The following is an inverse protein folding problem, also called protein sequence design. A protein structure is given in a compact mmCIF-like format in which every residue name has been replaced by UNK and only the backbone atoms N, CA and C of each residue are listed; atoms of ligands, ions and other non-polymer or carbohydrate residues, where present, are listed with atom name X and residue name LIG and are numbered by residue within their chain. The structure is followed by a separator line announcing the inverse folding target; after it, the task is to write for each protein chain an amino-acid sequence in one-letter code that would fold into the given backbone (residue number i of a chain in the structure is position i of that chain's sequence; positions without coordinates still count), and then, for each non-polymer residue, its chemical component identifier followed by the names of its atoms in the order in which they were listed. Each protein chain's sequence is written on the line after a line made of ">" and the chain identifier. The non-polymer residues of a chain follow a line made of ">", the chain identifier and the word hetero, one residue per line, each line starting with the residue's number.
data_IF_115380715219
#
_entry.id   IF_115380715219
#
_cell.length_a   1.000
_cell.length_b   1.000
_cell.length_c   1.000
_cell.angle_alpha   90.00
_cell.angle_beta   90.00
_cell.angle_gamma   90.00
#
_symmetry.space_group_name_H-M   'P 1'
#
loop_
_entity.id
_entity.type
_entity.pdbx_description
1 polymer ?
#
# COMPACT_ATOMS: atom_id res chain seq x y z
N UNK A 1 -3.55 10.21 -26.65
CA UNK A 1 -3.74 10.09 -25.35
C UNK A 1 -3.36 9.45 -24.71
N UNK A 2 -2.84 9.37 -23.51
CA UNK A 2 -1.77 8.21 -22.54
C UNK A 2 -2.96 7.82 -22.28
N UNK A 3 -2.70 5.96 -22.33
CA UNK A 3 -3.21 4.72 -22.00
C UNK A 3 -3.28 4.39 -20.90
N UNK A 4 -4.93 4.01 -20.24
CA UNK A 4 -4.62 3.37 -18.41
C UNK A 4 -5.37 1.61 -19.06
N UNK A 5 -5.01 0.80 -19.04
CA UNK A 5 -6.07 -0.51 -19.32
C UNK A 5 -6.09 -0.71 -17.95
N UNK A 6 -7.41 -0.56 -17.71
CA UNK A 6 -7.73 -0.80 -16.16
C UNK A 6 -7.28 -2.53 -15.85
N UNK A 7 -5.89 -2.18 -15.75
CA UNK A 7 -5.61 -3.81 -15.08
C UNK A 7 -6.22 -3.51 -14.08
N UNK A 8 -7.39 -4.39 -13.23
CA UNK A 8 -7.53 -5.05 -12.21
C UNK A 8 -6.83 -6.23 -11.98
N UNK A 9 -5.46 -5.89 -12.02
CA UNK A 9 -4.52 -6.32 -11.38
C UNK A 9 -4.02 -6.44 -10.37
N UNK A 10 -4.44 -6.22 -9.20
CA UNK A 10 -4.63 -6.10 -7.98
C UNK A 10 -5.96 -5.92 -7.89
N UNK A 11 -5.82 -7.27 -7.00
CA UNK A 11 -7.28 -7.90 -6.39
C UNK A 11 -7.41 -6.67 -4.96
N UNK A 12 -6.53 -7.01 -4.18
CA UNK A 12 -6.55 -6.23 -2.90
C UNK A 12 -5.10 -5.18 -2.49
N UNK A 13 -5.37 -4.10 -2.31
CA UNK A 13 -4.22 -2.90 -1.85
C UNK A 13 -4.32 -2.75 0.09
N UNK A 14 -3.21 -2.63 -0.15
CA UNK A 14 -2.58 -3.02 1.48
C UNK A 14 -1.80 -1.47 1.97
N UNK A 15 -2.42 -0.26 2.27
CA UNK A 15 -1.57 0.33 3.30
C UNK A 15 -0.80 -0.57 4.49
N UNK A 16 0.08 -0.30 4.83
CA UNK A 16 1.20 -0.15 5.88
C UNK A 16 1.58 1.26 6.42
N UNK A 17 1.28 2.08 7.46
CA UNK A 17 1.44 2.93 8.20
C UNK A 17 2.82 3.19 9.50
N UNK A 18 4.04 3.48 8.82
CA UNK A 18 5.31 3.22 9.69
C UNK A 18 6.48 4.19 9.28
N UNK A 19 6.76 4.44 9.99
CA UNK A 19 7.96 5.40 10.16
C UNK A 19 8.99 4.90 9.76
N UNK A 20 9.31 4.11 9.27
CA UNK A 20 10.52 3.55 8.55
C UNK A 20 11.31 3.91 7.36
N UNK A 21 12.70 3.65 7.45
CA UNK A 21 13.82 4.00 6.04
C UNK A 21 12.88 3.46 4.98
N UNK A 22 14.03 4.16 3.80
CA UNK A 22 13.74 3.79 2.31
C UNK A 22 14.23 2.04 2.33
N UNK A 23 15.19 1.88 3.07
CA UNK A 23 15.60 0.49 2.86
C UNK A 23 15.03 -0.47 3.70
N UNK A 24 14.69 -0.26 4.84
CA UNK A 24 13.17 -1.20 5.33
C UNK A 24 11.88 -1.13 4.72
N UNK A 25 11.78 -0.18 3.87
CA UNK A 25 10.25 0.02 3.25
C UNK A 25 10.82 -0.96 2.11
N UNK A 26 11.82 -1.09 1.32
CA UNK A 26 12.59 -2.32 0.36
C UNK A 26 12.06 -3.51 0.76
N UNK A 27 12.74 -3.72 1.67
CA UNK A 27 12.81 -5.35 2.31
C UNK A 27 11.78 -5.58 2.74
N UNK A 28 11.33 -5.43 3.63
CA UNK A 28 9.12 -5.33 3.72
C UNK A 28 8.58 -5.62 2.77
N UNK A 29 8.47 -4.49 1.40
CA UNK A 29 8.03 -5.39 0.74
C UNK A 29 8.10 -6.25 -0.03
N UNK A 30 9.77 -6.30 -0.19
CA UNK A 30 10.30 -7.82 -0.78
C UNK A 30 9.65 -9.32 0.16
N UNK A 31 9.90 -9.32 1.40
CA UNK A 31 9.73 -10.21 2.36
C UNK A 31 7.85 -10.28 2.12
N UNK A 32 6.89 -9.19 2.00
CA UNK A 32 5.63 -9.90 1.76
C UNK A 32 5.31 -9.98 0.14
N UNK A 33 5.97 -9.70 -0.95
CA UNK A 33 6.00 -10.26 -1.99
C UNK A 33 6.37 -11.60 -1.92
N UNK A 34 7.29 -12.63 -1.09
CA UNK A 34 7.69 -13.55 -1.39
C UNK A 34 7.00 -14.32 -0.66
N UNK A 35 5.88 -13.94 0.24
CA UNK A 35 5.11 -14.45 1.30
C UNK A 35 3.39 -14.77 0.86
N UNK A 36 2.95 -13.95 -0.39
CA UNK A 36 1.79 -13.88 -0.54
C UNK A 36 1.75 -13.85 -1.86
N UNK A 37 0.97 -14.93 -2.07
CA UNK A 37 0.92 -15.88 -3.71
C UNK A 37 -0.85 -15.59 -4.19
N UNK A 38 -0.85 -13.62 -3.93
CA UNK A 38 -2.04 -12.73 -4.43
C UNK A 38 -1.92 -12.06 -4.71
N UNK A 39 -2.56 -11.43 -6.00
CA UNK A 39 -2.38 -9.83 -6.51
C UNK A 39 -2.27 -8.87 -5.26
N UNK A 40 -1.15 -8.37 -4.63
CA UNK A 40 -1.64 -7.19 -3.92
C UNK A 40 -0.71 -6.03 -4.35
N UNK A 41 -1.59 -4.37 -4.00
CA UNK A 41 -0.38 -3.81 -3.78
C UNK A 41 -0.03 -3.26 -2.42
N UNK A 42 0.92 -2.92 -2.51
CA UNK A 42 1.48 -2.79 -1.23
C UNK A 42 1.77 -1.12 -0.76
N UNK A 43 0.83 0.07 -0.50
CA UNK A 43 1.64 0.81 0.53
C UNK A 43 1.91 1.20 1.65
N UNK A 44 3.47 1.78 1.85
CA UNK A 44 4.02 1.81 2.77
C UNK A 44 4.09 4.02 2.95
N UNK A 45 3.38 3.69 4.04
CA UNK A 45 3.17 5.83 4.12
C UNK A 45 3.63 5.55 5.85
N UNK A 46 4.19 7.13 5.84
CA UNK A 46 4.66 7.69 7.30
C UNK A 46 3.14 8.22 7.63
N UNK A 47 2.62 8.28 8.96
CA UNK A 47 1.60 8.52 9.93
C UNK A 47 1.29 10.09 9.28
N UNK A 48 2.28 10.99 8.71
CA UNK A 48 1.87 12.18 8.16
C UNK A 48 1.35 11.95 7.00
N UNK A 49 1.37 11.16 5.76
CA UNK A 49 1.44 10.47 4.77
C UNK A 49 0.05 10.52 4.69
N UNK A 50 -0.33 9.08 5.81
CA UNK A 50 -2.08 8.07 5.72
C UNK A 50 -2.90 9.80 6.07
N UNK A 51 -2.47 10.49 7.23
CA UNK A 51 -3.52 11.75 7.83
C UNK A 51 -3.63 12.81 6.26
N UNK A 52 -2.62 12.65 5.83
CA UNK A 52 -2.86 14.21 5.06
C UNK A 52 -3.22 13.84 3.86
N UNK A 53 -2.95 12.02 3.19
CA UNK A 53 -3.53 11.81 1.72
C UNK A 53 -3.95 10.81 2.09
N UNK A 54 -3.77 9.43 2.34
CA UNK A 54 -4.93 8.46 2.13
C UNK A 54 -6.58 8.51 3.20
N UNK A 55 -5.87 9.25 4.11
CA UNK A 55 -7.30 8.94 5.69
C UNK A 55 -8.30 9.42 4.40
N UNK A 56 -8.65 10.53 3.12
CA UNK A 56 -9.44 11.29 2.45
C UNK A 56 -9.78 10.25 1.33
N UNK A 57 -9.38 9.07 1.06
CA UNK A 57 -9.84 7.59 0.37
C UNK A 57 -10.52 6.58 0.62
N UNK A 58 -10.11 6.60 2.19
CA UNK A 58 -10.67 5.53 2.60
C UNK A 58 -12.37 5.86 3.80
N UNK A 59 -13.29 5.20 2.94
CA UNK A 59 -14.39 4.98 3.29
C UNK A 59 -15.01 4.56 4.50
N UNK A 60 -14.51 3.73 4.59
CA UNK A 60 -14.63 3.01 6.57
C UNK A 60 -13.33 2.86 6.58
N UNK A 61 -13.15 2.96 8.34
CA UNK A 61 -11.55 3.02 9.04
C UNK A 61 -11.87 1.66 10.06
N UNK A 62 -11.62 0.20 10.32
CA UNK A 62 -11.73 -0.18 11.37
C UNK A 62 -10.53 -0.26 12.29
N UNK A 63 -10.09 0.31 13.32
CA UNK A 63 -8.83 0.03 14.19
C UNK A 63 -9.36 -1.59 14.75
N UNK A 64 -7.81 -2.15 15.03
CA UNK A 64 -7.99 -3.76 15.52
C UNK A 64 -7.39 -3.86 16.56
#
# INVERSE_FOLDING_TARGET
>A
ALTGRYTAASDIDILIVADIGKEEVAILKAEIYKAVDAPVEVHIATSEQFEKWYRRFIDRLEEI
#
